data_IF_555765574230
#
_entry.id   IF_555765574230
#
_cell.length_a   1.000
_cell.length_b   1.000
_cell.length_c   1.000
_cell.angle_alpha   90.00
_cell.angle_beta   90.00
_cell.angle_gamma   90.00
#
_symmetry.space_group_name_H-M   'P 1'
#
loop_
_entity.id
_entity.type
_entity.pdbx_description
1 polymer ?
#
# COMPACT_ATOMS: atom_id res chain seq x y z
N UNK A 1 12.77 -1.83 -9.29
CA UNK A 1 13.20 -3.51 -9.36
C UNK A 1 12.41 -3.98 -10.36
N UNK A 2 12.73 -5.35 -10.67
CA UNK A 2 11.86 -5.64 -12.11
C UNK A 2 11.39 -5.01 -13.48
N UNK A 3 11.75 -3.64 -13.53
CA UNK A 3 11.52 -3.50 -15.22
C UNK A 3 12.61 -3.46 -16.16
N UNK A 4 12.06 -4.12 -17.45
CA UNK A 4 13.25 -4.84 -18.32
C UNK A 4 13.75 -3.17 -18.84
N UNK A 5 14.73 -3.47 -20.23
CA UNK A 5 15.08 -2.37 -20.83
C UNK A 5 14.31 -1.90 -21.34
N UNK A 6 13.27 -2.29 -21.78
CA UNK A 6 11.87 -2.12 -23.10
C UNK A 6 11.26 -1.36 -22.26
N UNK A 7 10.96 -1.78 -20.85
CA UNK A 7 9.65 -0.71 -20.41
C UNK A 7 10.37 0.37 -20.17
N UNK A 8 11.76 0.19 -19.30
CA UNK A 8 12.91 1.76 -19.44
C UNK A 8 12.96 2.79 -21.02
N UNK A 9 12.61 2.15 -21.41
CA UNK A 9 12.81 2.81 -22.50
C UNK A 9 11.77 3.83 -23.28
N UNK A 10 10.51 2.73 -22.84
CA UNK A 10 9.38 3.22 -23.23
C UNK A 10 8.96 4.10 -22.41
N UNK A 11 9.29 4.09 -21.19
CA UNK A 11 8.86 5.01 -20.00
C UNK A 11 9.49 6.68 -20.44
N UNK A 12 10.50 6.57 -20.53
CA UNK A 12 12.06 7.83 -20.70
C UNK A 12 11.29 8.28 -22.12
N UNK A 13 10.78 7.88 -23.06
CA UNK A 13 9.91 8.61 -24.45
C UNK A 13 8.96 8.97 -23.96
N UNK A 14 7.93 8.52 -22.76
CA UNK A 14 7.09 9.01 -22.47
C UNK A 14 7.50 10.99 -21.42
N UNK A 15 8.85 10.68 -21.15
CA UNK A 15 9.35 11.54 -20.26
C UNK A 15 9.25 11.27 -18.58
N UNK A 16 8.73 9.60 -18.14
CA UNK A 16 9.05 9.21 -17.32
C UNK A 16 9.89 8.17 -16.61
N UNK A 17 9.86 7.49 -15.67
CA UNK A 17 10.35 6.05 -14.90
C UNK A 17 9.41 5.30 -14.82
N UNK A 18 9.64 3.80 -14.56
CA UNK A 18 8.64 2.99 -14.00
C UNK A 18 8.92 3.30 -12.71
N UNK A 19 7.41 2.52 -12.19
CA UNK A 19 7.28 2.40 -10.76
C UNK A 19 6.72 1.22 -10.32
N UNK A 20 7.07 0.32 -8.98
CA UNK A 20 6.39 -0.74 -8.40
C UNK A 20 5.38 -0.05 -7.32
N UNK A 21 5.06 0.92 -7.15
CA UNK A 21 4.04 1.51 -6.35
C UNK A 21 4.11 3.01 -6.47
N UNK A 22 3.22 3.35 -5.91
CA UNK A 22 2.80 4.68 -5.99
C UNK A 22 1.61 5.35 -4.75
N UNK A 23 1.71 6.97 -4.25
CA UNK A 23 0.61 6.87 -3.00
C UNK A 23 -0.44 7.27 -3.79
N UNK A 24 -1.84 7.38 -2.98
CA UNK A 24 -2.55 8.02 -3.84
C UNK A 24 -3.00 9.91 -3.80
N UNK A 25 -1.80 10.28 -3.50
CA UNK A 25 -1.28 11.75 -3.68
C UNK A 25 -1.70 12.35 -5.09
N UNK A 26 -0.76 11.56 -5.81
CA UNK A 26 -0.93 11.86 -7.25
C UNK A 26 -1.06 11.10 -8.20
N UNK A 27 -2.32 10.18 -8.45
CA UNK A 27 -2.52 8.88 -9.28
C UNK A 27 -3.23 9.42 -10.00
N UNK A 28 -3.03 8.86 -11.45
CA UNK A 28 -4.18 8.47 -12.53
C UNK A 28 -3.99 6.83 -12.53
N UNK A 29 -5.14 6.17 -12.58
CA UNK A 29 -5.59 4.95 -12.45
C UNK A 29 -6.51 4.65 -13.61
N UNK A 30 -5.83 3.75 -14.60
CA UNK A 30 -6.96 2.96 -15.76
C UNK A 30 -8.21 1.98 -14.84
N UNK A 31 -9.58 2.68 -15.52
CA UNK A 31 -10.75 2.15 -14.88
C UNK A 31 -10.71 0.97 -15.15
N UNK A 32 -10.14 0.33 -16.08
CA UNK A 32 -10.26 -0.94 -16.86
C UNK A 32 -9.39 -1.48 -15.58
N UNK A 33 -8.55 -1.57 -15.54
CA UNK A 33 -7.20 -2.00 -14.19
C UNK A 33 -8.11 -2.45 -13.00
N UNK A 34 -8.92 -1.11 -12.47
CA UNK A 34 -9.33 -1.44 -11.38
C UNK A 34 -11.07 -2.65 -11.46
N UNK A 35 -11.34 -2.52 -12.57
CA UNK A 35 -12.40 -3.74 -12.96
C UNK A 35 -11.97 -4.83 -12.87
N UNK A 36 -10.82 -5.24 -13.31
CA UNK A 36 -10.04 -6.62 -13.36
C UNK A 36 -9.36 -7.03 -11.91
N UNK A 37 -9.01 -5.86 -11.42
CA UNK A 37 -7.93 -5.81 -9.77
C UNK A 37 -8.71 -5.69 -8.96
N UNK A 38 -10.48 -5.05 -8.80
CA UNK A 38 -10.98 -4.45 -7.70
C UNK A 38 -10.55 -3.70 -7.16
N UNK A 39 -10.58 -3.03 -5.98
CA UNK A 39 -10.95 -1.61 -5.34
C UNK A 39 -9.78 -1.89 -3.74
N UNK A 40 -8.74 -0.59 -3.80
CA UNK A 40 -8.42 -0.65 -2.63
C UNK A 40 -8.76 -1.54 -1.31
N UNK A 41 -8.07 -2.27 -0.61
CA UNK A 41 -8.46 -3.23 1.10
C UNK A 41 -9.28 -2.17 1.60
N UNK A 42 -10.45 -1.93 2.02
CA UNK A 42 -10.74 -0.94 2.82
C UNK A 42 -10.53 -1.30 4.40
N UNK A 43 -10.25 -2.62 5.04
CA UNK A 43 -9.74 -2.89 5.82
C UNK A 43 -8.27 -2.41 6.11
N UNK A 44 -7.89 -2.30 5.61
CA UNK A 44 -6.18 -1.48 5.69
C UNK A 44 -6.41 -0.63 6.86
N UNK A 45 -7.42 0.37 6.64
CA UNK A 45 -7.62 1.82 7.19
C UNK A 45 -6.62 2.68 6.25
N UNK A 46 -6.14 3.44 7.27
CA UNK A 46 -4.84 4.55 7.46
C UNK A 46 -3.30 3.47 7.15
N UNK A 47 -2.70 3.89 5.86
CA UNK A 47 -1.53 3.11 5.27
C UNK A 47 -1.37 1.66 4.90
N UNK A 48 -0.84 2.35 4.11
CA UNK A 48 -0.77 0.66 2.98
C UNK A 48 -1.18 0.44 2.38
N UNK A 49 -2.52 0.77 2.09
CA UNK A 49 -3.57 0.87 1.28
C UNK A 49 -2.56 1.04 -0.81
N UNK A 50 -2.88 2.43 -0.33
CA UNK A 50 -1.62 2.55 -1.33
C UNK A 50 -1.25 1.89 -1.84
N UNK A 51 0.03 1.47 -1.01
CA UNK A 51 1.42 0.83 -1.17
C UNK A 51 0.89 -1.01 -2.37
N UNK A 52 -0.41 -1.81 -1.31
CA UNK A 52 -0.64 -2.80 -1.59
C UNK A 52 -1.49 -2.56 -3.20
N UNK A 53 -2.17 -1.74 -3.18
CA UNK A 53 -3.14 -1.21 -4.10
C UNK A 53 -2.40 -1.39 -5.57
N UNK A 54 -1.53 -0.01 -5.58
CA UNK A 54 -0.76 0.14 -6.62
C UNK A 54 -0.08 -0.63 -6.99
N UNK A 55 0.73 -1.77 -5.83
CA UNK A 55 1.92 -2.78 -6.36
C UNK A 55 0.87 -3.97 -6.79
N UNK A 56 0.11 -4.33 -6.57
CA UNK A 56 -0.79 -5.48 -7.29
C UNK A 56 -1.58 -5.41 -8.65
N UNK A 57 -1.99 -4.25 -8.47
CA UNK A 57 -2.33 -3.28 -10.32
C UNK A 57 -0.63 -3.11 -11.31
N UNK A 58 0.22 -2.96 -10.36
CA UNK A 58 0.99 -3.31 -11.32
C UNK A 58 2.34 -4.38 -11.53
N UNK A 59 1.92 -5.57 -10.57
CA UNK A 59 2.39 -6.38 -11.18
C UNK A 59 2.16 -7.18 -12.28
N UNK A 60 0.97 -7.05 -13.13
CA UNK A 60 0.85 -7.19 -14.32
C UNK A 60 0.80 -6.07 -15.52
N UNK A 61 0.59 -4.76 -15.09
CA UNK A 61 0.45 -3.59 -15.14
C UNK A 61 1.74 -2.43 -15.49
N UNK A 62 1.37 -1.37 -16.47
CA UNK A 62 2.35 -0.37 -16.10
C UNK A 62 2.20 0.45 -15.54
N UNK A 63 3.16 1.24 -14.72
CA UNK A 63 3.62 2.13 -13.96
C UNK A 63 4.34 3.04 -14.31
N UNK A 64 4.25 4.36 -14.30
CA UNK A 64 4.81 5.50 -14.64
C UNK A 64 4.99 6.75 -13.51
N UNK A 65 6.01 6.96 -12.84
CA UNK A 65 6.26 8.47 -12.46
C UNK A 65 6.23 9.41 -13.64
N UNK A 66 5.81 10.55 -13.03
CA UNK A 66 5.80 11.15 -14.39
C UNK A 66 6.06 12.77 -13.69
N UNK A 67 7.12 13.32 -13.76
CA UNK A 67 7.83 13.89 -13.50
C UNK A 67 7.40 15.44 -13.08
N UNK A 68 6.44 15.81 -14.17
CA UNK A 68 5.50 17.09 -14.62
C UNK A 68 4.04 16.46 -14.13
N UNK A 69 3.89 16.02 -13.45
CA UNK A 69 2.40 15.72 -12.59
C UNK A 69 2.75 15.82 -11.19
N UNK A 70 2.39 17.03 -10.93
CA UNK A 70 2.64 17.50 -9.69
C UNK A 70 1.81 18.38 -9.24
N UNK A 71 1.43 18.23 -7.39
CA UNK A 71 0.16 18.61 -6.73
C UNK A 71 1.13 19.04 -5.42
N UNK A 72 0.10 19.76 -4.64
CA UNK A 72 0.78 19.97 -3.12
C UNK A 72 -0.18 19.51 -2.95
N UNK A 73 0.48 18.38 -1.22
CA UNK A 73 0.37 17.77 -1.09
C UNK A 73 0.43 18.83 0.87
N UNK A 74 -0.70 19.25 1.44
CA UNK A 74 -1.30 19.82 2.64
C UNK A 74 -1.21 19.25 3.80
N UNK A 75 0.09 19.02 4.73
CA UNK A 75 0.27 18.12 5.68
C UNK A 75 0.99 19.48 6.64
N UNK A 76 0.08 19.40 8.08
CA UNK A 76 0.48 19.82 9.41
C UNK A 76 1.29 19.64 9.96
N UNK A 77 1.69 18.60 9.57
CA UNK A 77 3.66 18.48 10.25
C UNK A 77 4.15 17.28 8.88
N UNK A 78 5.02 17.89 8.55
CA UNK A 78 6.55 17.30 7.86
C UNK A 78 6.48 16.08 7.86
N UNK A 79 6.11 14.58 8.20
CA UNK A 79 6.09 13.35 8.64
C UNK A 79 6.70 12.90 7.89
N UNK A 80 8.38 12.48 7.71
CA UNK A 80 8.95 11.46 7.30
C UNK A 80 9.00 10.30 7.61
N UNK A 81 9.29 9.27 6.96
CA UNK A 81 8.66 6.98 7.42
C UNK A 81 9.17 7.16 8.91
N UNK A 82 9.93 8.24 9.27
CA UNK A 82 10.67 7.63 10.69
C UNK A 82 10.55 8.76 11.84
N UNK A 83 9.14 9.47 11.52
CA UNK A 83 9.02 10.08 13.22
C UNK A 83 7.97 9.29 13.37
N UNK A 84 8.02 9.09 14.63
CA UNK A 84 7.28 8.21 15.78
C UNK A 84 5.55 8.47 15.19
N UNK A 85 5.07 7.37 14.86
CA UNK A 85 3.71 7.31 14.93
C UNK A 85 2.91 7.12 15.85
N UNK A 86 3.25 7.03 16.78
CA UNK A 86 2.61 6.61 18.04
C UNK A 86 1.55 5.63 18.03
N UNK A 87 -0.09 5.84 18.39
CA UNK A 87 -1.00 4.74 18.28
C UNK A 87 -1.08 4.15 16.93
N UNK A 88 -0.79 5.13 15.54
CA UNK A 88 -1.10 4.30 14.49
C UNK A 88 -0.18 3.29 14.00
N UNK A 89 1.35 3.21 14.66
CA UNK A 89 2.37 2.10 14.50
C UNK A 89 1.42 0.44 14.27
N UNK A 90 0.16 0.65 15.35
CA UNK A 90 -0.48 -0.66 14.99
C UNK A 90 -1.14 -0.74 13.91
N UNK A 91 -1.41 0.04 12.82
CA UNK A 91 -1.88 -0.04 11.39
C UNK A 91 -0.68 -0.26 10.69
N UNK A 92 0.31 0.29 10.46
CA UNK A 92 1.52 -0.14 10.03
C UNK A 92 2.11 -1.29 10.00
N UNK A 93 2.46 -1.83 11.42
CA UNK A 93 2.25 -3.14 11.36
C UNK A 93 1.59 -4.39 11.15
N UNK A 94 0.31 -3.82 11.11
CA UNK A 94 -1.15 -5.00 10.91
C UNK A 94 -1.23 -5.00 9.45
N UNK A 95 -0.88 -3.82 8.55
CA UNK A 95 -1.10 -3.85 7.25
C UNK A 95 0.33 -4.48 6.70
N UNK A 96 1.44 -4.01 6.61
CA UNK A 96 2.72 -4.61 6.47
C UNK A 96 2.61 -6.42 6.42
N UNK A 97 2.19 -6.59 7.82
CA UNK A 97 1.78 -8.10 7.73
C UNK A 97 0.67 -8.55 6.72
N UNK A 98 -0.13 -7.93 6.76
CA UNK A 98 -1.11 -8.67 5.21
C UNK A 98 -0.97 -8.09 4.11
N UNK A 99 -0.15 -7.25 3.70
CA UNK A 99 1.17 -7.03 2.06
C UNK A 99 1.70 -8.31 2.03
N UNK A 100 2.64 -8.59 3.11
CA UNK A 100 3.46 -9.58 3.09
C UNK A 100 3.27 -11.40 3.14
N UNK A 101 1.84 -11.21 3.66
CA UNK A 101 1.31 -12.50 4.18
C UNK A 101 0.11 -13.11 3.03
N UNK A 102 -0.60 -11.82 3.13
CA UNK A 102 -2.22 -12.14 2.24
C UNK A 102 -2.29 -11.94 0.99
N UNK A 103 -1.47 -10.79 0.24
CA UNK A 103 -1.66 -9.86 -0.82
C UNK A 103 -0.59 -10.93 -1.82
N UNK A 104 -1.29 -11.00 -2.95
CA UNK A 104 -0.33 -11.26 -4.15
C UNK A 104 0.46 -9.83 -4.63
N UNK A 105 0.25 -9.08 -4.17
CA UNK A 105 0.48 -7.47 -4.91
C UNK A 105 2.35 -7.66 -5.06
N UNK A 106 3.46 -8.65 -4.71
CA UNK A 106 4.54 -8.45 -4.50
C UNK A 106 5.11 -10.26 -4.80
N UNK A 107 5.93 -10.03 -5.63
CA UNK A 107 6.61 -11.64 -5.90
C UNK A 107 7.42 -11.79 -4.92
N UNK A 108 8.10 -12.85 -4.93
CA UNK A 108 8.88 -13.71 -3.63
C UNK A 108 10.31 -12.82 -3.54
N UNK A 109 10.77 -12.10 -4.45
CA UNK A 109 12.02 -11.12 -4.30
C UNK A 109 11.33 -9.57 -3.59
N UNK A 110 10.63 -9.22 -4.10
CA UNK A 110 10.19 -7.82 -4.05
C UNK A 110 9.73 -8.08 -2.29
N UNK A 111 9.22 -8.87 -2.44
CA UNK A 111 8.37 -9.20 -0.91
C UNK A 111 9.73 -9.12 -0.11
N UNK A 112 11.11 -10.04 -0.19
CA UNK A 112 11.85 -10.00 0.88
C UNK A 112 12.69 -8.85 0.95
N UNK A 113 12.80 -8.21 -0.24
CA UNK A 113 13.50 -6.61 -0.23
C UNK A 113 12.55 -6.00 0.39
N UNK A 114 11.52 -5.87 0.25
CA UNK A 114 10.08 -4.97 0.58
C UNK A 114 10.12 -5.60 2.62
N UNK A 115 10.39 -6.32 2.83
CA UNK A 115 10.14 -7.31 4.26
C UNK A 115 11.34 -6.88 5.06
N UNK A 116 12.48 -7.01 4.47
CA UNK A 116 13.82 -6.53 5.07
C UNK A 116 13.54 -5.02 5.54
N UNK A 117 13.76 -4.18 4.27
CA UNK A 117 13.83 -3.11 4.32
C UNK A 117 12.51 -1.71 5.22
N UNK A 118 11.81 -2.83 5.46
CA UNK A 118 10.62 -2.41 6.12
C UNK A 118 11.22 -3.20 8.18
N UNK A 119 11.79 -4.14 7.94
CA UNK A 119 12.40 -4.20 9.54
C UNK A 119 13.31 -3.36 9.88
N UNK A 120 14.50 -3.28 8.89
CA UNK A 120 15.47 -1.87 9.13
C UNK A 120 14.76 -0.74 9.55
N UNK A 121 14.03 -0.38 8.86
CA UNK A 121 12.97 0.85 9.24
C UNK A 121 12.52 0.72 10.47
N UNK A 122 11.63 -0.29 11.45
CA UNK A 122 11.16 0.02 12.21
C UNK A 122 11.98 -0.50 13.84
N UNK A 123 13.12 -1.15 13.29
CA UNK A 123 14.44 -1.01 14.17
C UNK A 123 15.40 0.62 14.47
N UNK A 124 14.97 1.33 13.45
CA UNK A 124 15.61 2.40 13.42
C UNK A 124 14.68 3.25 14.11
N UNK A 125 13.70 3.19 13.91
CA UNK A 125 12.50 3.91 14.89
C UNK A 125 12.38 3.57 15.99
N UNK A 126 12.44 2.33 16.43
CA UNK A 126 12.64 2.22 18.21
C UNK A 126 13.64 2.20 18.45
N UNK A 127 15.31 2.44 18.07
CA UNK A 127 16.31 3.11 18.34
C UNK A 127 15.98 4.29 18.69
N UNK A 128 15.36 4.94 17.66
CA UNK A 128 15.11 6.45 18.09
C UNK A 128 14.18 7.20 19.00
N UNK A 129 13.37 6.75 19.08
CA UNK A 129 11.56 6.40 19.87
C UNK A 129 12.40 7.00 21.01
N UNK A 130 11.88 8.28 21.65
CA UNK A 130 11.79 8.30 22.97
C UNK A 130 11.12 7.54 24.15
N UNK A 131 9.91 6.69 23.48
CA UNK A 131 9.02 5.57 24.25
C UNK A 131 9.49 4.67 24.11
N UNK A 132 10.68 4.03 23.78
CA UNK A 132 10.50 2.45 22.76
C UNK A 132 9.66 1.09 23.97
N UNK A 133 9.15 1.72 24.69
CA UNK A 133 8.07 0.71 25.45
C UNK A 133 6.72 1.24 24.76
N UNK A 134 6.13 2.06 24.58
CA UNK A 134 4.92 2.27 24.02
C UNK A 134 5.11 1.73 22.74
N UNK A 135 5.98 1.81 22.06
CA UNK A 135 6.28 1.84 20.49
C UNK A 135 6.28 -0.14 20.22
N UNK A 136 7.16 -0.46 20.99
CA UNK A 136 6.82 -1.91 20.87
C UNK A 136 5.75 -2.78 21.00
N UNK A 137 5.14 -1.85 22.35
CA UNK A 137 3.12 -2.55 22.58
C UNK A 137 2.56 -2.05 21.43
N UNK A 138 2.61 -1.01 20.90
CA UNK A 138 2.02 -0.72 19.20
C UNK A 138 2.52 -1.75 18.57
N UNK A 139 3.83 -2.08 17.97
CA UNK A 139 4.35 -3.16 17.13
C UNK A 139 3.19 -4.57 17.46
N UNK A 140 3.32 -5.32 19.13
CA UNK A 140 3.02 -6.18 18.90
C UNK A 140 1.53 -6.17 18.97
N UNK A 141 0.85 -5.25 19.27
CA UNK A 141 -0.45 -5.42 19.09
C UNK A 141 -0.74 -5.08 17.38
N UNK A 142 0.09 -4.50 16.65
CA UNK A 142 -0.70 -4.48 15.03
C UNK A 142 -0.11 -5.90 14.94
N UNK A 143 0.96 -6.64 14.72
CA UNK A 143 1.12 -8.11 14.63
C UNK A 143 0.13 -9.16 15.05
N UNK A 144 -0.66 -9.18 16.24
CA UNK A 144 -1.49 -9.76 16.36
C UNK A 144 -2.83 -9.35 16.40
N UNK A 145 -2.78 -8.07 16.18
CA UNK A 145 -4.40 -8.07 15.07
C UNK A 145 -4.00 -8.39 13.56
N UNK A 146 -2.97 -8.25 12.92
CA UNK A 146 -2.75 -8.81 11.66
C UNK A 146 -2.97 -10.55 11.36
N UNK A 147 -2.86 -11.01 11.82
CA UNK A 147 -2.78 -12.46 12.32
C UNK A 147 -4.14 -12.76 11.64
N UNK A 148 -5.20 -12.35 11.67
CA UNK A 148 -6.59 -12.51 11.10
C UNK A 148 -6.49 -11.68 9.73
N UNK A 149 -7.34 -12.29 8.66
CA UNK A 149 -7.00 -11.40 7.52
C UNK A 149 -7.67 -10.25 7.46
N UNK A 150 -7.58 -9.08 6.54
CA UNK A 150 -8.25 -7.75 6.37
C UNK A 150 -10.02 -8.91 6.37
N UNK A 151 -10.78 -7.98 6.53
CA UNK A 151 -12.62 -8.30 6.05
C UNK A 151 -12.74 -7.64 4.80
N UNK A 152 -12.84 -8.40 3.81
CA UNK A 152 -12.73 -7.95 2.70
C UNK A 152 -14.22 -6.79 2.02
N UNK A 153 -13.28 -6.22 1.85
CA UNK A 153 -14.15 -4.59 0.97
C UNK A 153 -15.23 -4.68 0.78
N UNK A 154 -15.96 -5.29 0.53
CA UNK A 154 -17.83 -5.38 0.26
C UNK A 154 -18.23 -5.34 2.06
N UNK A 155 -18.02 -6.33 2.45
CA UNK A 155 -18.32 -6.18 4.34
C UNK A 155 -18.09 -5.13 5.05
N UNK A 156 -16.86 -4.44 4.63
CA UNK A 156 -16.45 -2.69 5.25
C UNK A 156 -17.28 -1.94 4.67
N UNK A 157 -17.95 -1.87 3.92
CA UNK A 157 -18.69 -0.87 3.22
C UNK A 157 -20.22 -1.57 2.85
N UNK A 158 -20.38 -2.23 3.85
CA UNK A 158 -21.44 -3.23 3.61
C UNK A 158 -22.29 -1.50 4.32
N UNK A 159 -23.86 -1.40 4.03
CA UNK A 159 -25.11 -0.43 4.39
C UNK A 159 -24.56 1.16 3.88
N UNK A 160 -23.11 0.82 3.51
CA UNK A 160 -23.01 3.01 2.82
C UNK A 160 -23.81 3.12 1.37
N UNK A 161 -23.90 4.52 1.37
CA UNK A 161 -23.85 4.83 0.23
C UNK A 161 -23.93 3.93 -1.63
N UNK A 162 -22.17 3.71 -1.18
CA UNK A 162 -21.52 3.10 -2.35
C UNK A 162 -21.33 1.55 -2.22
N UNK A 163 -22.29 0.71 -0.93
CA UNK A 163 -22.39 -1.14 -0.91
C UNK A 163 -22.85 -1.46 -2.86
N UNK A 164 -23.96 -1.24 -2.87
CA UNK A 164 -24.17 -2.16 -4.20
C UNK A 164 -22.88 -1.89 -5.31
N UNK A 165 -22.32 -0.65 -5.88
CA UNK A 165 -21.49 -0.32 -6.65
C UNK A 165 -20.08 -1.11 -6.58
N UNK A 166 -19.39 -1.43 -5.19
CA UNK A 166 -18.24 -2.08 -4.14
C UNK A 166 -18.83 -3.63 -4.72
N UNK A 167 -19.78 -4.13 -4.13
CA UNK A 167 -20.46 -5.16 -4.31
C UNK A 167 -20.47 -5.91 -5.88
N UNK A 168 -20.78 -4.74 -7.13
CA UNK A 168 -20.09 -5.17 -8.75
C UNK A 168 -18.86 -5.19 -8.88
N UNK A 169 -18.06 -4.28 -8.70
CA UNK A 169 -16.82 -3.82 -8.60
C UNK A 169 -16.04 -5.29 -8.45
N UNK A 170 -16.36 -5.58 -6.85
CA UNK A 170 -15.22 -6.81 -6.31
C UNK A 170 -15.93 -8.16 -6.91
N UNK A 171 -17.13 -8.48 -7.40
CA UNK A 171 -17.13 -9.69 -8.09
C UNK A 171 -17.11 -9.43 -8.88
N UNK A 172 -16.66 -8.70 -10.33
CA UNK A 172 -16.40 -8.50 -11.49
C UNK A 172 -14.99 -8.72 -11.59
N UNK A 173 -14.62 -8.65 -10.58
CA UNK A 173 -12.88 -9.17 -10.07
C UNK A 173 -12.17 -10.12 -9.22
N UNK A 174 -13.50 -11.08 -9.24
CA UNK A 174 -13.64 -12.52 -8.34
C UNK A 174 -13.01 -12.10 -6.73
N UNK A 175 -13.54 -11.11 -6.14
CA UNK A 175 -13.07 -10.99 -4.54
C UNK A 175 -14.40 -10.55 -3.24
N UNK A 176 -15.82 -10.50 -3.78
CA UNK A 176 -16.83 -10.75 -3.57
C UNK A 176 -17.51 -12.02 -3.91
#
# INVERSE_FOLDING_TARGET
PGASRVDRGAARMAGAYPIRSASFVSILLDAEAIRRHGLPEADYFLWNDDFEYTARLLRDGVGLYVPASRVYHLTKVFGGSDADPGPRFINEVRNKLWVFTRSDALGPLDRALYAGSTAVRWVRMLARSGDRRALAGHGRRGLAEGVRPPRPTVAVLAGTPVADDVTRVERGAGRA
#
